data_IF_281984551363
#
_entry.id   IF_281984551363
#
_cell.length_a   1.000
_cell.length_b   1.000
_cell.length_c   1.000
_cell.angle_alpha   90.00
_cell.angle_beta   90.00
_cell.angle_gamma   90.00
#
_symmetry.space_group_name_H-M   'P 1'
#
loop_
_entity.id
_entity.type
_entity.pdbx_description
1 polymer ?
#
# COMPACT_ATOMS: atom_id res chain seq x y z
N UNK A 1 22.56 -42.30 27.43
CA UNK A 1 22.93 -41.04 26.69
C UNK A 1 22.03 -39.99 25.90
N UNK A 2 21.01 -39.42 26.45
CA UNK A 2 19.56 -39.24 25.54
C UNK A 2 19.45 -37.59 25.19
N UNK A 3 18.69 -37.35 23.94
CA UNK A 3 18.34 -36.80 22.91
C UNK A 3 18.22 -35.05 23.91
N UNK A 4 18.27 -35.03 25.25
CA UNK A 4 17.98 -34.13 25.40
C UNK A 4 19.35 -32.53 25.85
N UNK A 5 20.10 -33.68 25.18
CA UNK A 5 21.73 -32.79 25.46
C UNK A 5 21.93 -32.14 23.89
N UNK A 6 21.56 -32.73 22.51
CA UNK A 6 21.64 -32.02 21.50
C UNK A 6 21.00 -30.84 21.10
N UNK A 7 19.79 -30.44 21.63
CA UNK A 7 19.10 -29.28 21.68
C UNK A 7 19.26 -28.18 22.37
N UNK A 8 20.14 -27.97 23.17
CA UNK A 8 20.43 -27.55 24.05
C UNK A 8 22.11 -27.10 23.73
N UNK A 9 22.98 -27.76 23.01
CA UNK A 9 23.80 -27.46 22.30
C UNK A 9 23.79 -26.50 21.04
N UNK A 10 22.73 -26.49 20.29
CA UNK A 10 22.59 -25.88 19.10
C UNK A 10 21.72 -24.60 19.22
N UNK A 11 21.08 -24.50 20.22
CA UNK A 11 20.66 -23.18 20.96
C UNK A 11 21.72 -22.44 21.96
N UNK A 12 22.73 -22.62 22.25
CA UNK A 12 24.18 -21.97 22.67
C UNK A 12 24.87 -21.75 21.09
N UNK A 13 24.87 -22.91 20.09
CA UNK A 13 25.42 -22.37 18.74
C UNK A 13 24.76 -21.45 18.43
N UNK A 14 23.58 -21.38 18.23
CA UNK A 14 22.51 -20.23 17.72
C UNK A 14 23.12 -18.70 18.15
N UNK A 15 23.43 -18.97 19.52
CA UNK A 15 23.51 -17.44 20.75
C UNK A 15 24.54 -17.00 19.80
N UNK A 16 25.48 -18.06 20.32
CA UNK A 16 27.06 -17.65 19.72
C UNK A 16 27.15 -16.69 18.25
N UNK A 17 26.75 -17.42 17.28
CA UNK A 17 26.53 -16.87 15.76
C UNK A 17 25.95 -15.26 15.79
N UNK A 18 24.83 -15.22 16.65
CA UNK A 18 24.04 -14.21 16.87
C UNK A 18 24.96 -12.98 17.54
N UNK A 19 25.65 -13.56 18.70
CA UNK A 19 26.65 -12.58 19.23
C UNK A 19 27.69 -12.36 18.19
N UNK A 20 28.40 -13.22 17.83
CA UNK A 20 29.62 -12.69 16.85
C UNK A 20 28.53 -11.62 15.48
N UNK A 21 27.92 -11.82 14.80
CA UNK A 21 27.15 -10.95 14.29
C UNK A 21 26.61 -9.79 14.58
N UNK A 22 26.69 -9.10 15.86
CA UNK A 22 26.24 -8.39 16.62
C UNK A 22 27.47 -7.56 17.25
N UNK A 23 28.58 -8.33 17.45
CA UNK A 23 30.08 -7.87 17.22
C UNK A 23 30.71 -7.14 15.97
N UNK A 24 30.52 -8.27 15.07
CA UNK A 24 30.71 -7.43 13.58
C UNK A 24 29.82 -6.05 13.66
N UNK A 25 28.76 -5.91 13.28
CA UNK A 25 27.80 -4.93 13.19
C UNK A 25 28.86 -4.08 13.96
N UNK A 26 28.41 -3.83 15.11
CA UNK A 26 29.14 -2.96 16.49
C UNK A 26 30.60 -2.42 15.68
N UNK A 27 31.41 -3.62 15.40
CA UNK A 27 32.39 -2.87 14.46
C UNK A 27 32.44 -2.12 13.29
N UNK A 28 31.95 -2.68 12.74
CA UNK A 28 31.66 -2.05 11.30
C UNK A 28 31.16 -0.15 11.25
N UNK A 29 30.45 -0.29 12.47
CA UNK A 29 29.59 1.34 13.06
C UNK A 29 30.78 1.96 13.32
N UNK A 30 31.96 1.25 14.21
CA UNK A 30 32.52 2.00 14.88
C UNK A 30 33.98 2.46 13.68
N UNK A 31 33.93 1.68 12.81
CA UNK A 31 34.57 1.96 11.44
C UNK A 31 34.58 2.87 10.94
N UNK A 32 32.89 3.35 10.68
CA UNK A 32 32.29 4.37 10.01
C UNK A 32 32.87 5.37 11.01
N UNK A 33 32.66 6.02 11.99
CA UNK A 33 32.92 6.39 13.34
C UNK A 33 34.41 7.03 13.04
N UNK A 34 35.19 6.24 12.87
CA UNK A 34 36.43 6.37 12.60
C UNK A 34 36.67 7.22 11.41
N UNK A 35 36.23 7.09 10.18
CA UNK A 35 36.18 7.47 8.80
C UNK A 35 35.47 9.13 9.16
N UNK A 36 34.47 9.23 9.84
CA UNK A 36 34.51 10.49 10.20
C UNK A 36 34.92 11.28 11.08
N UNK A 37 36.32 11.21 11.78
CA UNK A 37 37.26 11.52 12.07
C UNK A 37 38.31 12.33 11.66
N UNK A 38 38.28 12.13 9.66
CA UNK A 38 39.46 12.52 9.45
C UNK A 38 39.06 13.52 8.49
N UNK A 39 38.16 14.47 8.60
CA UNK A 39 37.67 15.43 7.80
C UNK A 39 37.96 16.59 8.25
N UNK A 40 39.52 17.15 7.74
CA UNK A 40 39.83 19.11 7.57
C UNK A 40 40.37 19.06 6.42
N UNK A 41 40.48 20.76 6.20
CA UNK A 41 40.15 20.44 4.23
C UNK A 41 41.23 20.51 3.47
N UNK A 42 41.40 19.26 2.66
CA UNK A 42 42.43 20.33 1.54
C UNK A 42 41.46 20.33 -0.19
N UNK A 43 41.80 21.69 -0.70
CA UNK A 43 41.03 22.41 -1.24
C UNK A 43 41.58 21.65 -3.10
N UNK A 44 41.17 21.23 -3.00
CA UNK A 44 41.43 20.71 -4.78
C UNK A 44 39.84 20.35 -5.40
N UNK A 45 39.68 21.49 -6.41
CA UNK A 45 38.81 21.81 -7.49
C UNK A 45 38.88 20.16 -8.34
N UNK A 46 38.01 19.40 -7.85
CA UNK A 46 37.34 18.06 -8.64
C UNK A 46 36.06 18.69 -9.80
N UNK A 47 36.46 18.72 -11.45
CA UNK A 47 35.67 19.03 -12.26
C UNK A 47 34.37 18.02 -12.22
N UNK A 48 33.47 17.99 -12.80
CA UNK A 48 32.22 17.16 -12.97
C UNK A 48 32.57 16.28 -14.08
N UNK A 49 33.35 15.77 -14.11
CA UNK A 49 33.49 14.67 -15.43
C UNK A 49 32.92 13.10 -15.05
N UNK A 50 32.21 13.19 -13.84
CA UNK A 50 32.11 11.87 -13.96
C UNK A 50 29.95 11.60 -14.62
N UNK A 51 29.31 12.47 -14.79
CA UNK A 51 28.18 12.35 -15.07
C UNK A 51 28.18 12.57 -16.93
N UNK A 52 29.23 13.62 -17.46
CA UNK A 52 29.00 14.04 -18.51
C UNK A 52 29.66 12.40 -19.88
N UNK A 53 30.73 11.79 -18.98
CA UNK A 53 31.26 10.65 -19.87
C UNK A 53 30.33 9.85 -19.78
N UNK A 54 29.61 9.62 -18.62
CA UNK A 54 28.64 8.39 -18.58
C UNK A 54 27.42 8.65 -20.06
N UNK A 55 27.05 9.81 -19.91
CA UNK A 55 26.18 10.16 -20.58
C UNK A 55 26.67 10.45 -22.23
N UNK A 56 28.02 10.74 -22.26
CA UNK A 56 28.87 10.19 -23.78
C UNK A 56 29.03 8.88 -24.19
N UNK A 57 29.17 8.20 -23.15
CA UNK A 57 29.31 6.70 -23.47
C UNK A 57 27.81 5.64 -23.50
N UNK A 58 26.64 6.49 -23.14
CA UNK A 58 25.58 5.79 -23.87
C UNK A 58 25.02 6.64 -25.27
N UNK A 59 25.70 7.31 -25.55
CA UNK A 59 25.67 8.08 -27.02
C UNK A 59 26.53 7.26 -28.13
N UNK A 60 27.76 6.81 -27.43
CA UNK A 60 28.77 6.29 -28.50
C UNK A 60 28.49 4.93 -28.93
N UNK A 61 27.34 4.14 -28.48
CA UNK A 61 27.34 2.53 -28.35
C UNK A 61 26.24 2.11 -29.58
N UNK A 62 25.21 3.10 -29.75
CA UNK A 62 24.39 2.72 -30.81
C UNK A 62 24.48 2.14 -32.28
N UNK A 63 25.89 2.56 -32.62
CA UNK A 63 25.99 2.29 -33.98
C UNK A 63 26.60 0.77 -34.64
N UNK A 64 26.81 0.09 -33.80
CA UNK A 64 26.70 -1.05 -34.21
C UNK A 64 26.06 -1.95 -32.56
N UNK A 65 24.88 -2.71 -33.46
CA UNK A 65 24.53 -3.97 -32.60
C UNK A 65 23.38 -4.16 -34.58
N UNK A 66 24.03 -4.93 -35.11
CA UNK A 66 23.11 -5.79 -36.31
C UNK A 66 22.25 -6.47 -35.32
N UNK A 67 20.88 -6.45 -36.27
CA UNK A 67 20.08 -7.87 -36.82
C UNK A 67 19.86 -9.07 -35.58
N UNK A 68 19.53 -8.65 -34.58
CA UNK A 68 18.85 -9.43 -33.43
C UNK A 68 17.02 -9.48 -33.21
N UNK A 69 16.55 -8.86 -34.41
CA UNK A 69 15.07 -8.41 -34.19
C UNK A 69 14.20 -8.91 -33.73
N UNK A 70 14.08 -9.39 -32.16
CA UNK A 70 12.29 -9.51 -31.76
C UNK A 70 12.38 -9.03 -30.41
N UNK A 71 13.37 -8.75 -29.73
CA UNK A 71 13.05 -8.73 -27.96
C UNK A 71 12.91 -6.73 -28.13
N UNK A 72 13.84 -5.93 -28.64
CA UNK A 72 13.47 -4.58 -28.56
C UNK A 72 12.51 -4.05 -28.97
N UNK A 73 11.87 -4.21 -29.86
CA UNK A 73 10.67 -3.72 -30.51
C UNK A 73 9.84 -4.58 -30.20
N UNK A 74 9.20 -5.74 -29.20
CA UNK A 74 8.45 -5.89 -28.21
C UNK A 74 8.62 -4.85 -26.41
N UNK A 75 9.77 -4.79 -26.49
CA UNK A 75 9.63 -3.29 -25.20
C UNK A 75 9.53 -2.34 -25.72
N UNK A 76 9.80 -2.04 -26.69
CA UNK A 76 9.16 -0.36 -27.19
C UNK A 76 7.44 -0.79 -26.83
N UNK A 77 7.21 -1.67 -28.10
CA UNK A 77 5.64 -1.95 -28.22
C UNK A 77 5.08 -1.89 -26.55
N UNK A 78 5.45 -2.71 -26.13
CA UNK A 78 5.18 -3.11 -24.67
C UNK A 78 5.28 -1.39 -23.49
N UNK A 79 6.14 -0.43 -23.88
CA UNK A 79 6.58 0.79 -23.21
C UNK A 79 5.49 1.73 -23.69
N UNK A 80 4.93 1.54 -25.15
CA UNK A 80 4.04 2.25 -25.74
C UNK A 80 2.48 2.23 -24.99
N UNK A 81 2.10 0.80 -25.13
CA UNK A 81 0.88 0.50 -24.55
C UNK A 81 0.35 0.40 -23.37
N UNK A 82 2.07 0.32 -22.22
CA UNK A 82 1.68 1.17 -20.89
C UNK A 82 1.51 2.59 -20.54
N UNK A 83 2.14 2.68 -21.48
CA UNK A 83 2.20 4.51 -21.33
C UNK A 83 0.61 4.79 -21.66
N UNK A 84 0.10 4.35 -22.73
CA UNK A 84 -1.74 4.83 -22.93
C UNK A 84 -2.09 4.05 -21.82
N UNK A 85 -1.97 2.82 -21.14
CA UNK A 85 -2.92 2.43 -20.55
C UNK A 85 -2.81 3.01 -18.77
N UNK A 86 -2.00 3.86 -18.91
CA UNK A 86 -1.50 4.66 -18.12
C UNK A 86 -2.04 6.12 -17.58
N UNK A 87 -2.26 6.37 -19.42
CA UNK A 87 -2.64 8.09 -19.29
C UNK A 87 -4.24 7.76 -19.40
N UNK A 88 -5.05 6.37 -19.87
CA UNK A 88 -6.28 6.27 -19.56
C UNK A 88 -6.63 6.08 -17.56
N UNK A 89 -5.84 5.53 -17.64
CA UNK A 89 -6.19 4.90 -15.46
C UNK A 89 -6.02 7.00 -15.47
N UNK A 90 -4.93 7.47 -15.64
CA UNK A 90 -4.55 9.22 -15.15
C UNK A 90 -6.33 9.77 -15.71
N UNK A 91 -6.63 9.57 -16.62
CA UNK A 91 -8.06 10.59 -17.39
C UNK A 91 -9.30 9.77 -16.08
N UNK A 92 -9.18 8.28 -15.91
CA UNK A 92 -10.15 7.59 -15.20
C UNK A 92 -10.23 8.34 -13.61
N UNK A 93 -8.77 8.49 -13.26
CA UNK A 93 -8.50 9.07 -11.74
C UNK A 93 -8.94 10.23 -11.80
N UNK A 94 -8.49 11.35 -12.29
CA UNK A 94 -8.97 12.90 -12.58
C UNK A 94 -10.04 12.56 -12.35
N UNK A 95 -10.95 12.00 -13.65
CA UNK A 95 -12.68 12.48 -12.72
C UNK A 95 -12.83 11.95 -12.16
N UNK A 96 -12.64 11.02 -11.55
CA UNK A 96 -13.08 10.29 -9.87
C UNK A 96 -12.82 11.38 -9.28
N UNK A 97 -12.04 12.50 -9.51
CA UNK A 97 -10.85 13.09 -8.51
C UNK A 97 -12.15 14.37 -8.29
N UNK A 98 -12.60 14.75 -8.71
CA UNK A 98 -13.71 15.87 -9.67
C UNK A 98 -14.58 15.61 -9.25
N UNK A 99 -15.20 14.22 -9.72
CA UNK A 99 -16.44 13.22 -8.82
C UNK A 99 -16.28 13.33 -7.41
N UNK A 100 -15.82 13.60 -6.91
CA UNK A 100 -15.08 13.56 -5.34
C UNK A 100 -15.39 14.76 -4.74
N UNK A 101 -14.71 15.88 -5.41
CA UNK A 101 -14.83 17.04 -5.10
C UNK A 101 -15.95 17.69 -5.27
N UNK A 102 -17.00 17.55 -6.44
CA UNK A 102 -18.47 17.98 -6.49
C UNK A 102 -19.48 17.40 -5.39
N UNK A 103 -19.05 16.31 -4.75
CA UNK A 103 -20.00 15.81 -3.86
C UNK A 103 -19.66 15.90 -2.62
N UNK A 104 -18.36 15.96 -2.56
CA UNK A 104 -18.30 17.26 -0.92
C UNK A 104 -18.40 18.77 -1.17
N UNK A 105 -19.25 18.86 -2.17
CA UNK A 105 -20.10 20.35 -2.56
C UNK A 105 -18.90 20.92 -2.48
N UNK A 106 -17.32 21.22 -3.09
CA UNK A 106 -16.19 21.60 -3.00
C UNK A 106 -16.08 22.12 -4.64
N UNK A 107 -15.61 23.26 -4.57
CA UNK A 107 -15.60 24.10 -5.96
C UNK A 107 -13.92 24.08 -6.62
N UNK A 108 -13.42 24.15 -7.64
CA UNK A 108 -12.22 23.78 -7.97
C UNK A 108 -11.76 24.88 -7.13
N UNK A 109 -11.53 25.88 -7.10
CA UNK A 109 -10.91 27.05 -6.15
C UNK A 109 -11.24 26.95 -4.58
N UNK A 110 -11.77 26.32 -4.08
CA UNK A 110 -11.86 26.22 -2.55
C UNK A 110 -10.95 24.91 -2.13
N UNK A 111 -11.27 23.62 -2.83
CA UNK A 111 -9.92 22.28 -3.30
C UNK A 111 -9.07 22.83 -3.17
N UNK A 112 -8.58 23.98 -4.09
CA UNK A 112 -7.37 24.28 -4.36
C UNK A 112 -6.84 25.05 -3.36
N UNK A 113 -7.53 25.99 -2.72
CA UNK A 113 -7.26 27.06 -1.43
C UNK A 113 -7.13 25.78 -0.06
N UNK A 114 -8.74 24.38 -0.05
CA UNK A 114 -8.15 23.24 1.39
C UNK A 114 -6.82 22.65 1.15
N UNK A 115 -6.35 22.46 -0.25
CA UNK A 115 -5.35 21.33 -0.47
C UNK A 115 -3.61 22.72 -0.42
N UNK A 116 -3.90 24.05 0.18
CA UNK A 116 -2.87 25.03 0.11
C UNK A 116 -1.44 25.00 -1.51
N UNK A 117 -2.48 24.69 -2.71
CA UNK A 117 -2.12 25.05 -4.00
C UNK A 117 -1.34 26.08 -4.10
N UNK A 118 -0.45 26.37 -4.65
CA UNK A 118 0.30 27.72 -5.59
C UNK A 118 -0.68 28.24 -7.02
N UNK A 119 -0.77 27.26 -7.55
CA UNK A 119 -1.98 27.52 -8.70
C UNK A 119 -2.77 26.67 -9.14
N UNK A 120 -4.13 26.80 -8.88
CA UNK A 120 -5.09 26.60 -9.20
C UNK A 120 -5.07 25.50 -10.21
N UNK A 121 -4.39 25.87 -11.45
CA UNK A 121 -4.01 25.29 -12.76
C UNK A 121 -3.54 23.57 -12.45
N UNK A 122 -2.75 23.60 -11.59
CA UNK A 122 -2.05 22.31 -11.03
C UNK A 122 -3.42 21.36 -10.80
N UNK A 123 -4.35 22.04 -10.14
CA UNK A 123 -5.65 21.14 -9.81
C UNK A 123 -7.07 20.33 -11.18
N UNK A 124 -7.08 21.51 -11.79
CA UNK A 124 -7.28 21.44 -13.26
C UNK A 124 -6.53 20.67 -14.11
N UNK A 125 -5.50 20.61 -14.05
CA UNK A 125 -4.43 19.48 -14.98
C UNK A 125 -4.36 18.24 -14.52
N UNK A 126 -4.56 18.19 -13.32
CA UNK A 126 -4.72 16.90 -12.77
C UNK A 126 -6.31 16.20 -12.38
N UNK A 127 -6.85 16.71 -12.70
CA UNK A 127 -8.73 16.58 -12.56
C UNK A 127 -8.97 16.23 -14.31
N UNK A 128 -8.29 16.91 -15.09
CA UNK A 128 -8.35 16.44 -16.75
C UNK A 128 -7.59 15.16 -16.88
N UNK A 129 -6.33 14.50 -15.89
CA UNK A 129 -5.35 14.10 -15.98
C UNK A 129 -4.44 13.60 -16.70
N UNK A 130 -4.04 15.15 -17.12
CA UNK A 130 -2.58 15.41 -17.79
C UNK A 130 -1.37 16.31 -16.62
N UNK A 131 -1.83 16.19 -15.66
CA UNK A 131 -0.47 16.07 -14.72
C UNK A 131 -0.95 14.63 -13.21
N UNK A 132 0.38 14.71 -13.33
CA UNK A 132 0.76 13.68 -12.13
C UNK A 132 0.38 14.13 -10.96
N UNK A 133 -0.50 13.28 -9.73
CA UNK A 133 -0.65 13.56 -8.24
C UNK A 133 0.71 13.49 -7.42
N UNK A 134 1.20 14.24 -7.00
CA UNK A 134 2.36 14.08 -5.80
C UNK A 134 1.73 13.34 -4.73
N UNK A 135 2.90 12.32 -3.41
CA UNK A 135 1.80 11.07 -2.98
C UNK A 135 1.83 12.65 -1.97
N UNK A 136 2.59 13.34 -1.26
CA UNK A 136 2.22 14.23 -0.31
C UNK A 136 0.91 15.10 -0.70
N UNK A 137 -0.15 15.52 -1.85
CA UNK A 137 -0.82 15.79 -2.40
C UNK A 137 -2.06 15.15 -2.16
N UNK A 138 -1.51 13.36 -2.96
CA UNK A 138 -2.04 12.58 -2.32
C UNK A 138 -3.07 12.59 -0.87
N UNK A 139 -2.18 12.64 -0.06
CA UNK A 139 -2.10 12.44 1.55
C UNK A 139 -2.92 13.87 2.12
N UNK A 140 -3.02 14.77 1.15
CA UNK A 140 -3.62 16.05 1.67
C UNK A 140 -5.15 15.94 1.31
N UNK A 141 -5.15 15.21 0.16
CA UNK A 141 -6.43 15.30 -0.38
C UNK A 141 -7.41 14.12 0.43
N UNK A 142 -6.63 12.79 0.62
CA UNK A 142 -7.05 11.95 1.80
C UNK A 142 -7.77 12.41 2.92
N UNK A 143 -7.20 13.35 3.72
CA UNK A 143 -7.39 14.30 4.95
C UNK A 143 -8.43 15.37 4.55
N UNK A 144 -8.65 15.62 3.47
CA UNK A 144 -9.57 16.87 2.96
C UNK A 144 -10.47 15.90 2.75
N UNK A 145 -11.17 14.79 2.12
CA UNK A 145 -12.28 13.78 1.70
C UNK A 145 -12.45 12.75 2.41
N UNK A 146 -11.32 12.43 3.24
CA UNK A 146 -11.92 11.21 3.76
C UNK A 146 -13.10 10.65 5.25
N UNK A 147 -13.97 11.57 4.73
CA UNK A 147 -15.28 10.74 5.75
C UNK A 147 -15.64 9.65 5.23
N UNK A 148 -15.00 8.37 4.36
CA UNK A 148 -15.16 7.03 4.41
C UNK A 148 -14.61 6.17 4.15
N UNK A 149 -13.21 6.35 4.86
CA UNK A 149 -12.04 5.80 4.86
C UNK A 149 -10.90 6.51 4.08
N UNK A 150 -9.63 6.77 4.47
CA UNK A 150 -8.48 7.24 3.20
C UNK A 150 -7.74 6.23 2.79
N UNK A 151 -7.19 5.11 3.68
CA UNK A 151 -6.37 4.38 3.14
C UNK A 151 -7.06 3.40 1.82
N UNK A 152 -7.80 2.99 1.11
CA UNK A 152 -8.45 3.04 -0.22
C UNK A 152 -8.21 3.54 -1.23
N UNK A 153 -8.20 4.86 -0.98
CA UNK A 153 -8.39 6.39 -1.40
C UNK A 153 -6.34 6.54 -1.90
N UNK A 154 -5.87 6.46 -0.62
CA UNK A 154 -4.22 6.63 -0.89
C UNK A 154 -4.01 5.13 -1.91
N UNK A 155 -4.29 4.18 -1.44
CA UNK A 155 -3.70 3.04 -2.16
C UNK A 155 -3.94 3.10 -3.78
N UNK A 156 -5.42 3.37 -4.14
CA UNK A 156 -5.90 3.74 -5.35
C UNK A 156 -5.13 4.84 -6.22
N UNK A 157 -5.62 5.64 -5.65
CA UNK A 157 -4.79 7.05 -6.14
C UNK A 157 -3.05 6.88 -6.30
N UNK A 158 -2.42 6.40 -5.50
CA UNK A 158 -1.12 6.11 -5.36
C UNK A 158 -0.81 5.32 -6.62
N UNK A 159 -1.60 3.76 -6.99
CA UNK A 159 -1.38 2.96 -8.16
C UNK A 159 -1.48 3.58 -9.54
N UNK A 160 -2.85 5.02 -9.54
CA UNK A 160 -2.74 5.55 -10.85
C UNK A 160 -2.36 6.39 -11.15
N UNK A 161 -1.57 7.31 -10.22
CA UNK A 161 -0.71 8.80 -10.49
C UNK A 161 0.71 8.28 -10.57
N UNK A 162 1.02 7.07 -9.49
CA UNK A 162 2.63 7.20 -9.27
C UNK A 162 2.69 5.39 -9.24
N UNK A 163 3.39 5.06 -10.21
CA UNK A 163 3.01 3.48 -9.84
C UNK A 163 4.72 3.18 -9.35
N UNK A 164 5.63 4.03 -9.39
CA UNK A 164 7.11 3.70 -8.93
C UNK A 164 6.84 3.79 -6.91
N UNK A 165 6.07 5.04 -6.80
CA UNK A 165 5.48 4.83 -5.26
C UNK A 165 5.27 3.80 -5.05
N UNK A 166 3.79 3.28 -5.85
CA UNK A 166 3.16 1.94 -5.61
C UNK A 166 3.69 1.01 -5.11
N UNK A 167 4.86 0.84 -5.87
CA UNK A 167 5.78 -0.57 -5.30
C UNK A 167 6.74 -0.36 -4.49
N UNK A 168 7.35 1.06 -4.43
CA UNK A 168 7.67 1.13 -2.66
C UNK A 168 6.87 0.65 -1.53
N UNK A 169 5.56 1.13 -1.84
CA UNK A 169 4.72 0.49 -0.80
C UNK A 169 4.33 -0.67 -0.98
N UNK A 170 3.87 -1.62 -1.98
CA UNK A 170 3.93 -2.88 -2.12
C UNK A 170 5.26 -3.76 -1.49
N UNK A 171 6.44 -3.10 -1.81
CA UNK A 171 7.46 -4.23 -1.01
C UNK A 171 7.55 -3.86 0.35
N UNK A 172 7.45 -3.26 1.05
CA UNK A 172 6.58 -2.87 2.44
C UNK A 172 5.79 -3.57 3.01
N UNK A 173 4.69 -4.38 1.87
CA UNK A 173 3.82 -4.93 2.50
C UNK A 173 2.76 -4.73 2.65
N UNK A 174 2.30 -3.16 2.45
CA UNK A 174 0.66 -2.68 2.16
C UNK A 174 0.11 -3.03 1.79
N UNK A 175 0.20 -3.67 0.86
CA UNK A 175 -1.05 -4.55 -0.22
C UNK A 175 -1.34 -5.25 0.62
N UNK A 176 -0.85 -5.87 1.29
CA UNK A 176 -0.85 -7.46 2.17
C UNK A 176 -1.77 -7.33 3.93
N UNK A 177 -3.26 -6.24 3.10
CA UNK A 177 -3.57 -6.27 4.53
C UNK A 177 -4.12 -6.95 4.92
N UNK A 178 -4.38 -7.89 6.24
CA UNK A 178 -4.85 -8.88 6.91
C UNK A 178 -6.43 -8.58 7.02
N UNK A 179 -6.53 -9.51 6.31
CA UNK A 179 -8.40 -9.74 6.57
C UNK A 179 -9.38 -9.20 7.99
N UNK A 180 -8.69 -9.41 9.07
CA UNK A 180 -8.93 -8.76 10.02
C UNK A 180 -9.21 -7.35 10.61
N UNK A 181 -7.72 -6.57 9.76
CA UNK A 181 -7.83 -5.23 9.10
C UNK A 181 -8.95 -4.65 8.61
N UNK A 182 -9.35 -5.61 7.19
CA UNK A 182 -10.44 -4.91 6.61
C UNK A 182 -11.85 -5.12 7.44
N UNK A 183 -11.59 -6.02 8.67
CA UNK A 183 -13.45 -6.07 9.06
C UNK A 183 -13.04 -5.03 10.22
N UNK A 184 -12.00 -4.81 10.91
CA UNK A 184 -11.69 -4.07 11.70
C UNK A 184 -12.39 -2.28 11.26
N UNK A 185 -11.76 -2.10 9.89
CA UNK A 185 -11.92 -0.98 9.19
C UNK A 185 -13.52 -0.75 8.96
N UNK A 186 -14.43 -1.57 8.53
CA UNK A 186 -15.85 -1.69 8.19
C UNK A 186 -16.58 -1.07 9.44
N UNK A 187 -16.24 -1.32 10.49
CA UNK A 187 -16.67 -0.70 11.95
C UNK A 187 -16.70 0.46 12.54
N UNK A 188 -15.11 1.15 12.04
CA UNK A 188 -14.78 2.57 12.18
C UNK A 188 -15.48 3.32 10.80
N UNK A 189 -15.65 2.59 10.14
CA UNK A 189 -16.27 3.60 8.56
C UNK A 189 -17.55 3.51 9.18
N UNK A 190 -18.34 2.58 9.67
CA UNK A 190 -19.70 2.89 10.43
C UNK A 190 -19.86 4.22 11.44
N UNK A 191 -18.63 4.61 11.64
CA UNK A 191 -18.91 5.78 12.42
C UNK A 191 -18.32 7.02 11.53
N UNK A 192 -17.36 6.63 10.91
CA UNK A 192 -17.00 7.92 10.06
C UNK A 192 -18.31 8.69 9.33
N UNK A 193 -18.81 7.32 8.75
CA UNK A 193 -20.06 8.05 7.21
C UNK A 193 -21.24 9.22 8.33
N UNK A 194 -21.71 8.81 9.99
CA UNK A 194 -22.25 9.79 10.89
C UNK A 194 -21.90 10.80 10.79
N UNK A 195 -22.13 11.62 10.64
CA UNK A 195 -21.17 13.53 11.12
C UNK A 195 -22.23 13.54 12.21
N UNK A 196 -23.34 13.50 12.40
CA UNK A 196 -24.10 13.23 13.94
C UNK A 196 -23.31 12.85 15.05
N UNK A 197 -22.79 11.51 14.91
CA UNK A 197 -21.68 10.66 15.96
C UNK A 197 -20.87 12.06 16.44
N UNK A 198 -20.10 13.30 15.87
CA UNK A 198 -19.35 13.61 15.83
C UNK A 198 -19.63 14.94 16.85
N UNK A 199 -21.10 15.87 17.27
CA UNK A 199 -21.04 17.14 17.41
C UNK A 199 -21.75 16.43 19.11
N UNK A 200 -22.14 15.15 18.81
CA UNK A 200 -22.71 14.59 20.31
C UNK A 200 -21.91 15.42 21.62
N UNK A 201 -22.24 15.25 22.65
CA UNK A 201 -21.68 15.35 24.09
C UNK A 201 -21.05 14.14 24.34
N UNK A 202 -19.88 14.34 24.95
CA UNK A 202 -18.98 13.36 25.40
C UNK A 202 -20.23 12.20 26.40
N UNK A 203 -21.16 12.92 26.98
CA UNK A 203 -22.02 12.35 27.42
C UNK A 203 -23.20 11.01 26.51
N UNK A 204 -23.53 11.92 25.30
CA UNK A 204 -24.02 11.47 24.51
C UNK A 204 -23.38 10.22 23.48
N UNK A 205 -22.28 10.33 23.78
CA UNK A 205 -21.43 9.45 22.98
C UNK A 205 -21.34 8.38 23.48
N UNK A 206 -20.88 8.44 24.98
CA UNK A 206 -20.68 7.39 25.88
C UNK A 206 -21.91 6.44 25.67
N UNK A 207 -23.52 6.95 25.59
CA UNK A 207 -24.45 6.12 25.38
C UNK A 207 -24.31 5.79 24.42
N UNK A 208 -24.21 5.95 23.19
CA UNK A 208 -24.02 5.22 21.91
C UNK A 208 -23.31 4.39 21.97
N UNK A 209 -22.06 4.81 22.65
CA UNK A 209 -20.89 3.43 22.92
C UNK A 209 -21.32 2.14 23.76
N UNK A 210 -22.22 2.65 24.20
CA UNK A 210 -22.10 1.42 25.21
C UNK A 210 -23.42 0.64 24.61
N UNK A 211 -24.51 1.37 23.94
CA UNK A 211 -25.80 0.70 23.13
C UNK A 211 -25.52 -0.19 22.01
N UNK A 212 -23.98 0.69 21.52
CA UNK A 212 -23.10 -0.41 20.22
C UNK A 212 -22.40 -1.43 20.55
N UNK A 213 -22.01 -1.36 21.75
CA UNK A 213 -21.78 -2.53 22.88
C UNK A 213 -22.31 -4.43 23.10
N UNK A 214 -23.38 -3.82 23.24
CA UNK A 214 -24.43 -4.47 23.86
C UNK A 214 -25.15 -5.04 22.51
N UNK A 215 -25.41 -4.53 21.49
CA UNK A 215 -25.80 -4.65 20.16
C UNK A 215 -24.67 -5.63 19.47
N UNK A 216 -24.03 -5.24 19.56
CA UNK A 216 -22.61 -5.87 19.02
C UNK A 216 -22.57 -7.64 20.07
N UNK A 217 -22.39 -7.61 20.93
CA UNK A 217 -22.29 -8.52 21.92
C UNK A 217 -23.22 -9.87 21.33
N UNK A 218 -24.46 -9.03 21.43
CA UNK A 218 -26.15 -9.79 20.80
C UNK A 218 -26.08 -10.44 19.46
N UNK A 219 -25.56 -9.32 18.70
CA UNK A 219 -25.35 -10.00 17.25
C UNK A 219 -24.44 -11.11 16.77
N UNK A 220 -23.31 -11.15 18.21
CA UNK A 220 -22.25 -12.08 17.95
C UNK A 220 -22.88 -13.65 18.13
N UNK A 221 -23.62 -13.23 19.22
CA UNK A 221 -24.45 -14.68 19.97
C UNK A 221 -25.55 -15.26 19.08
N UNK A 222 -26.27 -14.22 18.13
CA UNK A 222 -26.58 -14.61 17.44
C UNK A 222 -26.38 -15.57 16.19
N UNK A 223 -25.17 -14.77 15.83
CA UNK A 223 -24.36 -15.34 14.47
C UNK A 223 -23.39 -16.09 14.84
N UNK A 224 -22.96 -16.56 16.01
CA UNK A 224 -22.64 -18.04 16.36
C UNK A 224 -23.62 -18.96 16.95
N UNK A 225 -24.66 -19.11 17.39
CA UNK A 225 -25.80 -19.75 16.94
C UNK A 225 -26.57 -20.00 15.74
N UNK A 226 -26.60 -19.23 15.00
CA UNK A 226 -27.02 -19.55 13.31
C UNK A 226 -25.77 -20.64 12.64
N UNK A 227 -24.22 -19.72 12.87
CA UNK A 227 -23.13 -20.96 12.35
C UNK A 227 -23.32 -22.10 12.93
N UNK A 228 -23.76 -22.72 14.04
CA UNK A 228 -24.06 -23.78 14.79
C UNK A 228 -24.77 -24.65 14.06
N UNK A 229 -26.16 -24.08 14.12
CA UNK A 229 -27.23 -24.76 13.32
C UNK A 229 -27.11 -25.26 11.87
N UNK A 230 -26.54 -24.45 11.00
CA UNK A 230 -26.17 -24.69 9.45
C UNK A 230 -24.85 -25.41 9.66
N UNK A 231 -23.98 -25.30 10.60
CA UNK A 231 -23.04 -26.51 10.53
C UNK A 231 -23.48 -28.19 10.84
N UNK A 232 -24.23 -28.28 11.92
CA UNK A 232 -25.64 -29.37 12.31
C UNK A 232 -26.44 -29.50 11.02
N UNK A 233 -26.88 -28.86 10.10
CA UNK A 233 -27.95 -29.53 9.33
C UNK A 233 -26.69 -30.35 7.87
N UNK A 234 -25.88 -29.14 7.52
CA UNK A 234 -24.68 -29.51 6.83
C UNK A 234 -24.31 -30.99 7.38
N UNK A 235 -23.78 -31.53 8.45
CA UNK A 235 -23.29 -32.66 8.79
C UNK A 235 -24.39 -33.42 8.51
N UNK A 236 -25.73 -33.03 9.31
CA UNK A 236 -27.06 -34.50 8.36
C UNK A 236 -26.64 -34.39 7.31
N UNK A 237 -26.82 -33.78 6.47
CA UNK A 237 -27.16 -33.26 4.68
C UNK A 237 -25.58 -34.52 4.26
N UNK A 238 -24.65 -34.69 4.95
CA UNK A 238 -23.55 -34.84 4.67
C UNK A 238 -23.55 -36.70 5.01
N UNK A 239 -24.00 -36.74 6.04
CA UNK A 239 -24.23 -37.99 6.83
C UNK A 239 -25.39 -39.03 5.90
N UNK A 240 -26.57 -38.13 5.18
CA UNK A 240 -27.43 -38.77 4.38
C UNK A 240 -27.07 -38.81 3.28
N UNK A 241 -25.88 -38.41 2.61
CA UNK A 241 -25.70 -38.54 0.91
C UNK A 241 -24.31 -39.64 0.70
N UNK A 242 -24.83 -41.11 1.10
CA UNK A 242 -23.97 -41.93 1.02
C UNK A 242 -23.35 -42.10 -0.84
N UNK A 243 -22.12 -41.67 -0.78
CA UNK A 243 -20.99 -42.11 -1.74
C UNK A 243 -21.66 -43.43 -2.38
N UNK A 244 -22.31 -43.30 -3.38
CA UNK A 244 -22.22 -44.74 -4.24
C UNK A 244 -23.84 -45.10 -4.45
N UNK A 245 -23.86 -44.22 -5.63
CA UNK A 245 -24.93 -45.29 -6.73
C UNK A 245 -24.23 -44.73 -7.80
N UNK A 246 -24.03 -46.53 -8.15
CA UNK A 246 -23.17 -46.33 -9.83
C UNK A 246 -24.06 -45.84 -10.66
N UNK A 247 -23.59 -45.49 -11.93
CA UNK A 247 -24.53 -45.06 -13.31
C UNK A 247 -24.78 -46.13 -13.63
N UNK A 248 -25.89 -46.60 -13.39
CA UNK A 248 -26.44 -48.19 -14.40
C UNK A 248 -26.32 -47.52 -15.80
N UNK A 249 -25.20 -48.46 -16.57
CA UNK A 249 -24.87 -48.34 -17.70
C UNK A 249 -26.27 -48.48 -18.38
N UNK A 250 -26.78 -47.71 -19.56
CA UNK A 250 -26.96 -48.29 -20.52
C UNK A 250 -26.91 -47.45 -21.85
#
# INVERSE_FOLDING_TARGET
MTEKDASGQDSRQKARMLQDMLLDALHAMRSLEQVEGLEKPVTQERTPEGLIDRLASLTGSALRFGVKATDTSLRVGRALINSQDQLRAMLTAGQSLRDIREVAGLTLSEMSEALNLRDKSVLEAIENGTSTLSFELILRLAALIARNDPIPFIMRTTRNYNPEVWQILNDWGVARLPLQFEREREFINIFRRHDDARTLSDEGFQKVLEFTRQSFEMSLHFIEEQEQQVADLRAAYEENCPEGSPRSAK
#
